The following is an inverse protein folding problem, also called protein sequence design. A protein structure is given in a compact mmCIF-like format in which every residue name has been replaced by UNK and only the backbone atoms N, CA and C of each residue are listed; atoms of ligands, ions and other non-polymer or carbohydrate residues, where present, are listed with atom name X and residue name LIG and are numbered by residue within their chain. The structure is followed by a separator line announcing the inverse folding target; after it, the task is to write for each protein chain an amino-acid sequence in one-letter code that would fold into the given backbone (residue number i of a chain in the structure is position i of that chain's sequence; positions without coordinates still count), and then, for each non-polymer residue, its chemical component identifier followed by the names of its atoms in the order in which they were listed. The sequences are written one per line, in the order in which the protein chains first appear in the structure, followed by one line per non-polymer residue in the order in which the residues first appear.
data_IF_723707391144
#
_entry.id   IF_723707391144
#
_cell.length_a   1.000
_cell.length_b   1.000
_cell.length_c   1.000
_cell.angle_alpha   90.00
_cell.angle_beta   90.00
_cell.angle_gamma   90.00
#
_symmetry.space_group_name_H-M   'P 1'
#
loop_
_entity.id
_entity.type
_entity.pdbx_description
1 polymer ?
#
# COMPACT_ATOMS: atom_id res chain seq x y z
N UNK A 1 -13.81 33.78 34.72
CA UNK A 1 -14.22 32.22 34.61
C UNK A 1 -14.65 31.96 32.85
N UNK A 2 -15.13 33.14 31.97
CA UNK A 2 -15.00 32.26 30.78
C UNK A 2 -13.86 31.83 29.83
N UNK A 3 -12.69 32.28 30.27
CA UNK A 3 -11.64 31.77 29.43
C UNK A 3 -11.26 30.66 29.47
N UNK A 4 -11.10 29.83 30.63
CA UNK A 4 -10.80 28.59 30.65
C UNK A 4 -11.38 27.55 29.72
N UNK A 5 -12.73 27.73 29.46
CA UNK A 5 -13.72 26.97 28.52
C UNK A 5 -13.38 27.22 27.72
N UNK A 6 -12.77 28.01 26.98
CA UNK A 6 -12.22 28.21 25.46
C UNK A 6 -10.79 27.39 25.44
N UNK A 7 -9.88 27.35 26.34
CA UNK A 7 -8.81 26.55 26.28
C UNK A 7 -9.07 25.38 26.37
N UNK A 8 -9.72 24.81 27.40
CA UNK A 8 -10.16 23.66 26.61
C UNK A 8 -10.86 23.23 25.39
N UNK A 9 -12.07 23.66 24.86
CA UNK A 9 -12.07 23.27 23.58
C UNK A 9 -11.37 23.46 22.71
N UNK A 10 -10.62 24.10 22.24
CA UNK A 10 -8.87 24.44 21.64
C UNK A 10 -8.37 23.10 21.98
N UNK A 11 -8.26 22.80 23.16
CA UNK A 11 -7.32 21.82 23.28
C UNK A 11 -8.14 20.05 23.16
N UNK A 12 -9.37 20.79 22.84
CA UNK A 12 -9.89 18.94 22.88
C UNK A 12 -9.92 19.24 21.36
N UNK A 13 -10.08 20.05 20.46
CA UNK A 13 -10.15 20.02 18.52
C UNK A 13 -8.89 20.02 18.56
N UNK A 14 -7.69 20.37 19.58
CA UNK A 14 -6.41 20.06 18.87
C UNK A 14 -5.80 18.58 19.07
N UNK A 15 -6.68 17.77 20.48
CA UNK A 15 -6.03 16.71 20.40
C UNK A 15 -6.89 15.51 19.15
N UNK A 16 -8.24 16.22 18.59
CA UNK A 16 -9.36 15.24 17.73
C UNK A 16 -8.30 15.72 16.64
N UNK A 17 -7.87 16.75 16.20
CA UNK A 17 -6.66 16.42 14.80
C UNK A 17 -5.77 15.76 14.72
N UNK A 18 -4.98 15.40 16.11
CA UNK A 18 -3.84 14.91 15.85
C UNK A 18 -4.35 13.31 16.10
N UNK A 19 -5.53 12.83 16.23
CA UNK A 19 -6.09 11.29 16.24
C UNK A 19 -6.17 10.87 14.99
N UNK A 20 -6.71 11.96 13.77
CA UNK A 20 -7.05 11.65 12.54
C UNK A 20 -5.89 11.19 11.76
N UNK A 21 -4.67 11.40 11.93
CA UNK A 21 -3.53 10.80 11.50
C UNK A 21 -2.67 9.41 10.90
N UNK A 22 -3.85 8.62 11.36
CA UNK A 22 -3.65 7.35 11.12
C UNK A 22 -3.74 6.78 9.56
N UNK A 23 -2.34 7.14 8.67
CA UNK A 23 -2.71 6.64 7.53
C UNK A 23 -3.23 5.38 6.63
N UNK A 24 -3.65 5.18 6.29
CA UNK A 24 -4.32 4.34 5.49
C UNK A 24 -3.63 3.22 4.94
N UNK A 25 -2.38 2.06 5.03
CA UNK A 25 -1.29 2.38 4.41
C UNK A 25 -1.93 1.67 3.19
N UNK A 26 -1.87 1.89 2.02
CA UNK A 26 -2.38 1.19 0.68
C UNK A 26 -1.81 0.18 0.24
N UNK A 27 -0.66 -0.40 0.98
CA UNK A 27 -0.06 -1.83 1.09
C UNK A 27 0.31 -2.78 2.01
N UNK A 28 -0.33 -3.64 1.22
CA UNK A 28 -0.23 -5.09 1.51
C UNK A 28 1.18 -5.84 1.91
N UNK A 29 1.79 -5.91 2.93
CA UNK A 29 2.97 -6.86 2.69
C UNK A 29 2.67 -8.02 3.34
N UNK A 30 3.09 -9.22 2.41
CA UNK A 30 2.74 -10.29 3.44
C UNK A 30 4.22 -11.43 2.79
N UNK A 31 4.33 -12.33 3.88
CA UNK A 31 5.88 -13.49 3.34
C UNK A 31 5.09 -14.84 3.00
N UNK A 32 6.01 -15.03 2.02
CA UNK A 32 5.89 -15.97 0.92
C UNK A 32 6.70 -17.20 0.70
N UNK A 33 6.78 -18.49 1.06
CA UNK A 33 7.19 -19.56 0.89
C UNK A 33 7.86 -19.74 1.92
N UNK A 34 8.82 -21.03 2.11
CA UNK A 34 8.54 -21.69 3.67
C UNK A 34 9.95 -20.83 4.17
N UNK A 35 9.55 -20.66 5.61
CA UNK A 35 10.33 -19.60 6.34
C UNK A 35 10.65 -18.54 5.76
N UNK A 36 9.78 -17.25 5.51
CA UNK A 36 9.45 -16.74 4.21
C UNK A 36 10.86 -16.38 3.92
N UNK A 37 10.79 -16.81 2.65
CA UNK A 37 11.38 -16.84 1.85
C UNK A 37 11.86 -15.38 0.79
N UNK A 38 10.48 -14.94 1.22
CA UNK A 38 10.42 -13.55 0.34
C UNK A 38 9.76 -13.00 1.19
N UNK A 39 9.32 -11.44 0.99
CA UNK A 39 8.50 -10.63 1.61
C UNK A 39 7.66 -9.59 0.31
N UNK A 40 6.89 -9.80 0.13
CA UNK A 40 5.96 -9.45 -1.36
C UNK A 40 4.93 -8.28 -0.51
N UNK A 41 5.17 -6.99 -0.96
CA UNK A 41 4.19 -6.04 -0.46
C UNK A 41 4.08 -5.45 -2.16
N UNK A 42 1.40 -5.41 -1.87
CA UNK A 42 1.58 -5.47 -3.05
C UNK A 42 0.33 -4.00 -2.65
N UNK A 43 0.33 -2.36 -3.50
CA UNK A 43 -0.48 -1.67 -3.41
C UNK A 43 -0.53 -0.76 -4.51
N UNK A 44 -1.09 0.17 -4.61
CA UNK A 44 -1.38 1.43 -5.43
C UNK A 44 0.22 2.37 -5.08
N UNK A 45 0.65 3.00 -6.52
CA UNK A 45 1.38 3.83 -6.53
C UNK A 45 0.91 5.44 -6.00
N UNK A 46 -0.56 5.49 -6.22
CA UNK A 46 -1.08 6.61 -6.07
C UNK A 46 -2.23 6.21 -4.72
N UNK A 47 -2.76 7.15 -3.86
CA UNK A 47 -3.60 7.64 -2.88
C UNK A 47 -4.23 8.80 -2.57
N UNK A 48 -5.37 8.65 -2.41
CA UNK A 48 -6.83 8.21 -2.25
C UNK A 48 -6.75 7.63 -4.01
N UNK A 49 -8.00 6.97 -3.91
CA UNK A 49 -8.35 6.04 -4.91
C UNK A 49 -9.42 6.87 -5.68
N UNK A 50 -9.97 7.02 -6.67
CA UNK A 50 -11.44 7.61 -7.00
C UNK A 50 -11.61 6.98 -8.13
N UNK A 51 -12.72 6.52 -8.28
CA UNK A 51 -13.69 5.60 -9.62
C UNK A 51 -13.58 6.14 -10.56
N UNK A 52 -13.31 5.59 -11.89
CA UNK A 52 -13.17 5.94 -12.79
C UNK A 52 -11.87 6.40 -13.63
N UNK A 53 -10.65 5.89 -12.27
CA UNK A 53 -9.61 6.82 -12.85
C UNK A 53 -8.70 5.47 -13.22
N UNK A 54 -7.88 4.96 -14.32
CA UNK A 54 -6.53 3.91 -13.90
C UNK A 54 -5.91 4.03 -12.90
N UNK A 55 -5.49 3.51 -12.20
CA UNK A 55 -4.56 3.14 -10.76
C UNK A 55 -3.26 2.31 -11.68
N UNK A 56 -2.01 2.84 -11.36
CA UNK A 56 -1.47 1.56 -10.99
C UNK A 56 -1.17 0.87 -9.76
N UNK A 57 -0.65 -0.38 -9.84
CA UNK A 57 -0.55 -1.29 -8.88
C UNK A 57 0.64 -1.70 -8.91
N UNK A 58 1.37 -1.45 -8.15
CA UNK A 58 2.78 -1.54 -7.32
C UNK A 58 2.97 -3.05 -7.11
N UNK A 59 3.87 -3.84 -7.32
CA UNK A 59 4.47 -5.02 -6.37
C UNK A 59 6.04 -5.11 -6.37
N UNK A 60 6.20 -5.09 -4.83
CA UNK A 60 7.76 -5.01 -4.55
C UNK A 60 7.62 -6.54 -3.60
N UNK A 61 9.15 -7.27 -4.08
CA UNK A 61 9.48 -8.13 -3.65
C UNK A 61 10.83 -8.24 -3.51
N UNK A 62 11.32 -8.50 -2.05
CA UNK A 62 12.54 -8.79 -1.81
C UNK A 62 12.80 -10.64 -1.46
N UNK A 63 13.99 -10.47 -0.58
CA UNK A 63 14.37 -11.72 0.03
C UNK A 63 14.21 -11.61 1.06
N UNK A 64 14.33 -12.88 2.15
CA UNK A 64 14.57 -12.67 3.54
C UNK A 64 15.53 -11.62 4.02
N UNK A 65 16.54 -11.60 3.15
CA UNK A 65 17.20 -10.03 3.71
C UNK A 65 16.88 -8.98 3.65
N UNK A 66 16.09 -8.36 2.42
CA UNK A 66 15.44 -7.65 1.95
C UNK A 66 16.14 -7.02 0.78
N UNK A 67 16.84 -7.78 0.49
CA UNK A 67 17.77 -7.95 -0.90
C UNK A 67 16.49 -7.48 -2.08
N UNK A 68 16.33 -6.73 -3.13
CA UNK A 68 15.23 -7.00 -4.63
C UNK A 68 15.48 -8.28 -5.10
N UNK A 69 14.43 -8.95 -5.48
CA UNK A 69 14.58 -10.04 -6.31
C UNK A 69 14.26 -9.50 -7.89
N UNK A 70 15.49 -9.80 -8.73
CA UNK A 70 15.24 -9.71 -9.96
C UNK A 70 15.03 -10.69 -11.20
N UNK A 71 14.34 -10.20 -12.33
CA UNK A 71 14.14 -11.09 -13.45
C UNK A 71 12.67 -11.67 -12.98
N UNK A 72 11.61 -11.42 -12.15
CA UNK A 72 10.85 -12.22 -11.53
C UNK A 72 9.24 -11.60 -12.31
N UNK A 73 9.60 -10.50 -12.87
CA UNK A 73 8.80 -9.64 -14.16
C UNK A 73 7.90 -10.51 -14.80
N UNK A 74 8.68 -11.68 -15.57
CA UNK A 74 8.51 -12.37 -16.68
C UNK A 74 7.44 -13.63 -15.91
N UNK A 75 7.99 -13.97 -14.57
CA UNK A 75 7.53 -15.50 -14.39
C UNK A 75 6.27 -14.94 -13.53
N UNK A 76 6.08 -14.09 -13.10
CA UNK A 76 4.94 -13.54 -12.38
C UNK A 76 3.30 -12.85 -13.13
N UNK A 77 2.23 -13.57 -12.41
CA UNK A 77 0.93 -13.15 -13.00
C UNK A 77 -0.06 -12.48 -11.71
N UNK A 78 -0.39 -11.39 -12.74
CA UNK A 78 -1.06 -10.73 -11.25
C UNK A 78 -2.72 -10.40 -12.01
N UNK A 79 -3.44 -10.85 -10.90
CA UNK A 79 -4.70 -11.31 -10.87
C UNK A 79 -5.62 -10.02 -9.56
N UNK A 80 -6.49 -8.70 -10.30
CA UNK A 80 -7.19 -8.04 -9.65
C UNK A 80 -8.71 -8.41 -9.74
N UNK A 81 -9.36 -8.83 -8.64
CA UNK A 81 -10.25 -9.11 -7.89
C UNK A 81 -11.75 -8.53 -8.14
N UNK A 82 -12.28 -8.01 -9.13
CA UNK A 82 -13.78 -6.85 -8.69
C UNK A 82 -14.33 -7.58 -7.87
N UNK A 83 -15.12 -6.79 -7.96
CA UNK A 83 -16.62 -6.81 -6.56
C UNK A 83 -17.21 -7.67 -7.55
N UNK A 84 -17.93 -8.88 -7.06
CA UNK A 84 -18.85 -9.38 -7.65
C UNK A 84 -17.86 -10.77 -8.27
N UNK A 85 -16.59 -10.86 -7.79
CA UNK A 85 -16.01 -12.13 -8.62
C UNK A 85 -15.19 -12.02 -9.74
N UNK A 86 -15.56 -11.33 -10.76
CA UNK A 86 -14.84 -11.08 -11.89
C UNK A 86 -13.47 -10.82 -11.51
N UNK A 87 -12.66 -11.40 -12.45
CA UNK A 87 -10.87 -11.51 -12.63
C UNK A 87 -10.49 -10.88 -13.77
N UNK A 88 -9.32 -10.28 -13.55
CA UNK A 88 -8.87 -9.31 -14.57
C UNK A 88 -7.21 -9.74 -14.23
N UNK A 89 -6.68 -10.19 -15.24
CA UNK A 89 -5.45 -10.67 -15.31
C UNK A 89 -4.80 -9.34 -16.19
N UNK A 90 -3.95 -8.72 -15.08
CA UNK A 90 -2.67 -7.75 -15.24
C UNK A 90 -1.60 -8.27 -16.04
N UNK A 91 -0.64 -7.80 -16.75
CA UNK A 91 0.53 -8.18 -17.31
C UNK A 91 2.00 -7.50 -16.56
N UNK A 92 2.50 -8.14 -15.68
CA UNK A 92 3.58 -7.20 -15.18
C UNK A 92 5.04 -6.94 -15.54
N UNK A 93 5.38 -5.65 -15.64
CA UNK A 93 6.33 -5.18 -16.47
C UNK A 93 7.37 -4.47 -14.93
N UNK A 94 8.51 -4.99 -15.00
CA UNK A 94 9.87 -4.40 -13.97
C UNK A 94 9.55 -3.04 -14.32
N UNK A 95 9.99 -1.86 -13.05
CA UNK A 95 10.13 -0.58 -13.32
C UNK A 95 11.60 -0.62 -13.26
N UNK A 96 11.77 0.10 -14.23
CA UNK A 96 13.62 0.61 -15.13
C UNK A 96 13.98 1.26 -13.58
N UNK A 97 15.37 0.75 -13.41
CA UNK A 97 16.58 1.32 -12.39
C UNK A 97 15.58 1.51 -10.90
N UNK A 98 14.85 0.21 -10.99
CA UNK A 98 14.12 0.41 -9.27
C UNK A 98 13.77 -1.46 -9.27
N UNK A 99 15.16 -1.92 -8.73
CA UNK A 99 14.90 -3.54 -8.88
C UNK A 99 13.97 -3.85 -7.76
N UNK A 100 13.06 -5.02 -7.32
CA UNK A 100 12.36 -5.28 -6.32
C UNK A 100 11.20 -4.45 -6.24
N UNK A 101 10.84 -3.67 -7.33
CA UNK A 101 9.58 -2.30 -7.48
C UNK A 101 9.00 -2.84 -8.69
#
# INVERSE_FOLDING_TARGET
MKSATKSVRYALVAALLLLVSAGAFAHVTKGVGQVPAYTVVAGFVGAPLYAGQVEQVELTITDAAGNPVDGLAESLTLEILAPGGATLVVPVRAVRNSPGR
#
